data_IF_596447920986
#
_entry.id   IF_596447920986
#
_cell.length_a   1.000
_cell.length_b   1.000
_cell.length_c   1.000
_cell.angle_alpha   90.00
_cell.angle_beta   90.00
_cell.angle_gamma   90.00
#
_symmetry.space_group_name_H-M   'P 1'
#
loop_
_entity.id
_entity.type
_entity.pdbx_description
1 polymer ?
#
# COMPACT_ATOMS: atom_id res chain seq x y z
N UNK A 1 15.43 -7.72 28.45
CA UNK A 1 14.91 -6.83 27.50
C UNK A 1 13.72 -6.63 27.49
N UNK A 2 13.37 -5.08 27.89
CA UNK A 2 12.16 -4.52 28.10
C UNK A 2 11.07 -4.34 26.71
N UNK A 3 10.41 -5.40 27.06
CA UNK A 3 9.31 -5.68 25.74
C UNK A 3 8.47 -4.31 25.18
N UNK A 4 8.72 -4.08 24.30
CA UNK A 4 8.07 -2.46 23.17
C UNK A 4 6.78 -2.32 23.87
N UNK A 5 5.71 -1.34 23.68
CA UNK A 5 4.60 -1.16 24.15
C UNK A 5 4.43 -1.88 22.72
N UNK A 6 4.82 -1.53 21.31
CA UNK A 6 4.11 -2.01 19.95
C UNK A 6 3.98 -3.51 20.63
N UNK A 7 5.12 -4.27 20.78
CA UNK A 7 4.91 -6.08 20.92
C UNK A 7 3.91 -6.19 21.31
N UNK A 8 3.67 -6.04 22.87
CA UNK A 8 2.62 -5.87 23.74
C UNK A 8 1.00 -6.19 23.15
N UNK A 9 0.80 -4.63 22.77
CA UNK A 9 -0.15 -3.86 21.64
C UNK A 9 -0.32 -5.58 20.38
N UNK A 10 0.70 -5.45 19.28
CA UNK A 10 0.51 -7.10 18.75
C UNK A 10 0.40 -8.15 19.41
N UNK A 11 0.38 -8.66 20.74
CA UNK A 11 0.42 -9.85 21.75
C UNK A 11 -0.87 -10.25 21.91
N UNK A 12 -2.00 -8.71 22.13
CA UNK A 12 -3.04 -8.65 22.28
C UNK A 12 -4.53 -8.88 21.11
N UNK A 13 -4.04 -9.28 19.69
CA UNK A 13 -4.28 -9.08 18.57
C UNK A 13 -4.68 -10.38 18.10
N UNK A 14 -5.89 -10.68 18.20
CA UNK A 14 -6.58 -12.18 18.18
C UNK A 14 -7.33 -12.21 16.70
N UNK A 15 -6.58 -13.27 15.52
CA UNK A 15 -7.00 -13.51 13.89
C UNK A 15 -7.89 -14.71 14.45
N UNK A 16 -9.22 -14.87 13.57
CA UNK A 16 -9.97 -15.87 13.35
C UNK A 16 -10.05 -16.19 11.69
N UNK A 17 -10.03 -17.24 11.22
CA UNK A 17 -10.23 -17.91 10.21
C UNK A 17 -11.25 -18.20 9.54
N UNK A 18 -12.28 -17.89 8.89
CA UNK A 18 -13.64 -17.78 8.68
C UNK A 18 -14.04 -18.00 7.09
N UNK A 19 -14.35 -18.87 6.80
CA UNK A 19 -14.45 -18.98 5.43
C UNK A 19 -13.66 -18.30 4.10
N UNK A 20 -12.04 -18.95 4.57
CA UNK A 20 -10.99 -18.50 3.71
C UNK A 20 -10.50 -16.96 3.63
N UNK A 21 -11.55 -16.38 4.98
CA UNK A 21 -11.26 -15.35 5.05
C UNK A 21 -10.60 -14.68 6.26
N UNK A 22 -9.52 -13.96 6.71
CA UNK A 22 -9.09 -13.39 7.99
C UNK A 22 -9.87 -12.39 8.92
N UNK A 23 -10.51 -12.45 9.97
CA UNK A 23 -10.85 -11.72 10.57
C UNK A 23 -10.43 -11.25 11.88
N UNK A 24 -10.49 -9.70 12.70
CA UNK A 24 -9.74 -9.66 13.86
C UNK A 24 -10.73 -9.60 14.74
N UNK A 25 -10.70 -10.82 15.85
CA UNK A 25 -11.66 -10.98 16.72
C UNK A 25 -11.28 -9.66 17.93
N UNK A 26 -10.29 -9.90 18.18
CA UNK A 26 -9.97 -8.98 19.59
C UNK A 26 -8.54 -8.30 19.17
N UNK A 27 -8.72 -6.89 19.80
CA UNK A 27 -6.98 -6.08 19.62
C UNK A 27 -6.69 -5.24 21.11
N UNK A 28 -6.04 -4.66 21.77
CA UNK A 28 -6.19 -3.69 22.70
C UNK A 28 -6.82 -2.74 22.18
N UNK A 29 -6.93 -2.10 23.42
CA UNK A 29 -8.56 -0.88 23.25
C UNK A 29 -7.65 0.60 22.54
N UNK A 30 -6.32 0.40 22.92
CA UNK A 30 -5.25 1.60 22.63
C UNK A 30 -5.17 1.58 20.56
N UNK A 31 -5.65 0.35 20.07
CA UNK A 31 -5.53 0.63 18.59
C UNK A 31 -7.27 0.28 18.50
N UNK A 32 -7.00 1.20 17.21
CA UNK A 32 -8.40 1.19 16.30
C UNK A 32 -8.16 0.45 14.59
N UNK A 33 -8.97 -0.65 14.49
CA UNK A 33 -8.85 -1.30 13.21
C UNK A 33 -8.98 -0.33 12.19
N UNK A 34 -8.12 -0.27 11.42
CA UNK A 34 -7.95 0.91 9.68
C UNK A 34 -7.91 0.31 8.80
N UNK A 35 -7.54 -0.84 8.36
CA UNK A 35 -7.75 -1.62 7.42
C UNK A 35 -7.33 -2.89 7.36
N UNK A 36 -7.93 -3.75 6.61
CA UNK A 36 -7.60 -5.40 6.59
C UNK A 36 -7.43 -5.59 4.54
N UNK A 37 -6.22 -6.32 4.67
CA UNK A 37 -5.57 -6.39 3.24
C UNK A 37 -5.37 -8.11 2.97
N UNK A 38 -4.99 -8.71 2.39
CA UNK A 38 -4.65 -9.80 1.99
C UNK A 38 -3.73 -10.96 2.33
N UNK A 39 -2.49 -9.94 3.38
CA UNK A 39 -1.87 -10.65 4.18
C UNK A 39 -1.16 -9.71 5.49
N UNK A 40 -2.17 -8.70 5.76
CA UNK A 40 -2.07 -8.04 7.05
C UNK A 40 -3.28 -7.27 7.00
N UNK A 41 -3.57 -6.99 8.73
CA UNK A 41 -4.20 -5.88 9.03
C UNK A 41 -3.54 -4.72 9.72
N UNK A 42 -3.85 -3.62 9.39
CA UNK A 42 -3.73 -2.01 10.08
C UNK A 42 -3.94 -1.17 11.18
N UNK A 43 -3.68 -1.27 12.55
CA UNK A 43 -3.99 -0.31 13.37
C UNK A 43 -3.47 0.33 13.41
N UNK A 44 -4.22 2.02 13.73
CA UNK A 44 -4.09 3.34 14.20
C UNK A 44 -3.65 3.14 15.82
N UNK A 45 -2.56 3.70 16.22
CA UNK A 45 -2.56 3.52 17.76
C UNK A 45 -3.42 4.65 17.93
N UNK A 46 -4.00 4.78 19.06
CA UNK A 46 -4.62 6.51 19.54
C UNK A 46 -4.17 6.94 20.00
N UNK A 47 -4.24 8.49 20.37
CA UNK A 47 -3.67 9.60 20.70
C UNK A 47 -1.72 9.48 19.72
N UNK A 48 -1.14 8.42 18.80
CA UNK A 48 -0.09 8.74 18.11
C UNK A 48 -0.82 8.65 16.17
N UNK A 49 0.43 9.11 15.54
CA UNK A 49 0.14 9.30 14.28
C UNK A 49 1.47 7.98 13.68
N UNK A 50 0.71 6.83 14.48
CA UNK A 50 1.73 5.82 13.68
C UNK A 50 0.32 4.55 13.89
N UNK A 51 0.96 3.79 12.82
CA UNK A 51 -0.06 2.36 12.43
C UNK A 51 0.98 1.35 12.87
N UNK A 52 0.63 0.18 13.31
CA UNK A 52 0.88 -1.20 13.04
C UNK A 52 -0.01 -2.10 12.28
N UNK A 53 0.91 -2.41 11.24
CA UNK A 53 0.90 -3.58 10.14
C UNK A 53 1.23 -4.37 10.49
N UNK A 54 0.22 -5.71 11.15
CA UNK A 54 0.33 -6.81 11.61
C UNK A 54 -0.03 -8.00 10.78
N UNK A 55 1.29 -8.63 10.18
CA UNK A 55 1.13 -9.76 8.70
C UNK A 55 0.24 -10.92 9.45
N UNK A 56 -0.75 -11.44 9.04
CA UNK A 56 -0.97 -13.10 9.74
C UNK A 56 0.32 -13.79 9.49
N UNK A 57 -0.13 -14.93 10.20
CA UNK A 57 0.95 -15.64 10.30
C UNK A 57 1.37 -16.98 9.20
N UNK A 58 0.62 -16.40 7.85
CA UNK A 58 1.41 -17.20 6.89
C UNK A 58 1.95 -15.99 6.18
N UNK A 59 2.34 -15.29 6.34
CA UNK A 59 2.96 -14.10 5.50
C UNK A 59 4.37 -13.01 6.19
N UNK A 60 4.38 -13.81 7.30
CA UNK A 60 5.95 -13.58 8.30
C UNK A 60 7.17 -13.22 6.78
N UNK A 61 7.22 -14.12 5.76
CA UNK A 61 8.34 -13.39 4.89
C UNK A 61 8.24 -12.85 4.19
N UNK A 62 7.02 -12.18 3.82
CA UNK A 62 6.35 -11.16 3.47
C UNK A 62 6.67 -9.67 4.18
N UNK A 63 6.68 -9.95 5.33
CA UNK A 63 7.14 -9.14 6.46
C UNK A 63 8.22 -9.06 6.57
N UNK A 64 8.96 -9.57 6.34
CA UNK A 64 10.36 -9.77 6.73
C UNK A 64 11.08 -9.28 5.11
N UNK A 65 10.41 -9.28 3.86
CA UNK A 65 10.29 -8.56 2.76
C UNK A 65 10.05 -6.73 2.80
N UNK A 66 8.98 -6.79 3.53
CA UNK A 66 8.83 -4.97 3.20
C UNK A 66 9.45 -4.37 4.46
N UNK A 67 9.73 -5.16 5.44
CA UNK A 67 10.97 -4.78 6.58
C UNK A 67 12.29 -4.04 5.73
N UNK A 68 12.78 -5.57 4.91
CA UNK A 68 14.02 -5.16 4.15
C UNK A 68 14.05 -3.89 3.15
N UNK A 69 13.13 -4.21 2.79
CA UNK A 69 13.00 -2.44 1.51
C UNK A 69 12.43 -1.76 2.13
N UNK A 70 12.07 -1.19 3.54
CA UNK A 70 11.80 0.07 4.03
C UNK A 70 12.98 0.73 4.54
N UNK A 71 13.93 -0.32 5.25
CA UNK A 71 15.43 -0.11 5.18
C UNK A 71 16.14 0.40 4.51
N UNK A 72 16.21 0.09 3.07
CA UNK A 72 16.89 0.02 1.75
C UNK A 72 16.07 1.83 1.54
N UNK A 73 15.35 2.06 1.82
CA UNK A 73 14.33 3.23 1.62
C UNK A 73 14.64 4.25 2.65
N UNK A 74 15.65 4.05 3.70
CA UNK A 74 15.83 4.97 4.41
C UNK A 74 14.83 6.17 4.76
N UNK A 75 13.04 6.05 4.95
CA UNK A 75 12.48 7.08 5.05
C UNK A 75 12.42 8.22 4.91
N UNK A 76 13.08 8.44 3.62
CA UNK A 76 12.93 9.79 2.51
C UNK A 76 11.17 9.85 2.35
N UNK A 77 10.94 11.03 2.41
CA UNK A 77 9.47 11.79 2.33
C UNK A 77 8.59 11.09 1.24
N UNK A 78 9.16 10.12 -0.05
CA UNK A 78 7.87 9.44 -0.49
C UNK A 78 7.37 8.32 0.56
N UNK A 79 8.11 7.57 1.52
CA UNK A 79 7.21 6.63 1.86
C UNK A 79 7.84 7.02 3.37
N UNK A 80 6.71 6.12 4.08
CA UNK A 80 6.47 5.95 5.53
C UNK A 80 7.79 5.97 6.47
N UNK A 81 8.04 6.51 7.16
CA UNK A 81 9.30 6.05 8.29
C UNK A 81 8.54 4.99 9.01
N UNK A 82 9.21 4.06 9.83
CA UNK A 82 9.20 2.48 10.45
C UNK A 82 10.29 3.34 11.85
N UNK A 83 9.30 2.93 12.79
CA UNK A 83 9.72 3.32 14.14
C UNK A 83 10.50 1.49 14.99
N UNK A 84 9.54 0.64 14.44
CA UNK A 84 10.08 -0.45 15.12
C UNK A 84 9.30 -1.32 13.72
N UNK A 85 10.55 -2.82 13.97
CA UNK A 85 9.83 -3.54 13.16
C UNK A 85 10.47 -5.28 13.77
N UNK A 86 8.84 -5.88 14.22
CA UNK A 86 9.04 -6.97 14.87
C UNK A 86 8.89 -7.99 13.63
N UNK A 87 8.93 -9.49 14.27
CA UNK A 87 9.06 -10.49 13.81
C UNK A 87 7.82 -10.86 12.24
N UNK A 88 6.36 -10.25 12.71
CA UNK A 88 5.35 -10.14 11.74
C UNK A 88 4.66 -9.21 11.75
N UNK A 89 5.25 -7.37 12.59
CA UNK A 89 4.67 -6.44 12.60
C UNK A 89 5.74 -5.20 11.96
N UNK A 90 5.30 -4.25 11.65
CA UNK A 90 6.25 -3.00 11.18
C UNK A 90 5.33 -1.96 12.05
N UNK A 91 5.89 -1.26 12.54
CA UNK A 91 5.15 0.15 13.34
C UNK A 91 6.05 1.29 12.23
N UNK A 92 4.70 1.87 11.98
CA UNK A 92 5.37 3.18 10.89
C UNK A 92 4.25 4.12 11.32
N UNK A 93 4.69 5.17 9.99
CA UNK A 93 3.68 6.68 9.79
C UNK A 93 2.23 6.36 9.27
N UNK A 94 1.16 6.60 10.43
CA UNK A 94 0.18 7.05 10.27
C UNK A 94 0.17 8.17 8.90
N UNK A 95 -0.29 7.45 7.68
CA UNK A 95 -0.09 8.38 5.96
C UNK A 95 -1.40 9.34 6.17
N UNK A 96 -2.34 9.95 6.96
CA UNK A 96 -3.38 11.49 6.66
C UNK A 96 -3.49 11.12 5.56
N UNK A 97 -4.46 10.65 4.34
CA UNK A 97 -5.08 11.03 3.22
C UNK A 97 -5.92 9.97 2.39
N UNK A 98 -6.24 10.30 1.49
CA UNK A 98 -6.98 9.49 0.46
C UNK A 98 -6.14 8.66 -0.78
N UNK A 99 -6.73 7.85 -0.96
CA UNK A 99 -5.62 6.89 -2.12
C UNK A 99 -5.99 7.05 -3.25
N UNK A 100 -5.39 7.12 -3.81
CA UNK A 100 -6.12 7.41 -5.20
C UNK A 100 -7.13 6.59 -6.01
N UNK A 101 -7.46 5.37 -5.62
CA UNK A 101 -8.25 4.98 -5.26
C UNK A 101 -9.70 5.71 -4.97
N UNK A 102 -9.56 6.12 -3.73
CA UNK A 102 -10.69 6.73 -3.30
C UNK A 102 -10.94 7.88 -4.13
N UNK A 103 -9.77 8.50 -4.35
CA UNK A 103 -9.74 9.80 -5.15
C UNK A 103 -10.87 9.97 -6.36
N UNK A 104 -10.65 8.53 -6.84
CA UNK A 104 -11.26 8.48 -8.28
C UNK A 104 -12.93 7.94 -8.18
N UNK A 105 -13.01 7.34 -7.03
CA UNK A 105 -14.52 6.68 -6.13
C UNK A 105 -14.96 8.43 -6.19
N UNK A 106 -14.47 9.18 -5.32
CA UNK A 106 -15.10 10.38 -4.94
C UNK A 106 -15.33 11.63 -6.07
N UNK A 107 -14.45 11.79 -6.99
CA UNK A 107 -14.15 12.70 -8.31
C UNK A 107 -12.73 13.42 -7.81
N UNK A 108 -12.46 13.44 -6.89
CA UNK A 108 -11.37 14.32 -6.28
C UNK A 108 -9.95 13.93 -7.20
N UNK A 109 -9.65 15.19 -8.03
CA UNK A 109 -8.59 15.21 -9.29
C UNK A 109 -7.53 14.47 -9.26
N UNK A 110 -7.15 13.83 -9.45
CA UNK A 110 -5.35 13.36 -9.40
C UNK A 110 -4.67 14.39 -10.16
N UNK A 111 -4.08 15.19 -9.97
CA UNK A 111 -3.36 15.88 -10.64
C UNK A 111 -2.44 15.83 -11.35
N UNK A 112 -1.31 16.24 -12.00
CA UNK A 112 -0.52 15.75 -12.77
C UNK A 112 1.32 16.07 -12.12
N UNK A 113 1.39 16.84 -11.23
CA UNK A 113 2.40 17.19 -10.49
C UNK A 113 2.12 15.32 -8.96
N UNK A 114 1.11 15.02 -9.03
CA UNK A 114 1.10 13.32 -8.16
C UNK A 114 1.53 12.68 -9.02
N UNK A 115 1.26 12.47 -10.11
CA UNK A 115 2.10 11.20 -11.05
C UNK A 115 3.67 11.54 -10.87
N UNK A 116 4.16 13.09 -11.06
CA UNK A 116 5.27 13.25 -11.11
C UNK A 116 6.16 13.13 -9.77
N UNK A 117 5.08 13.12 -8.86
CA UNK A 117 5.68 12.75 -7.35
C UNK A 117 5.51 11.35 -7.14
N UNK A 118 4.56 10.69 -7.57
CA UNK A 118 4.87 9.05 -7.71
C UNK A 118 6.32 8.30 -8.54
N UNK A 119 6.53 9.13 -10.01
CA UNK A 119 7.80 8.68 -10.65
C UNK A 119 8.89 8.62 -9.70
N UNK A 120 9.04 10.11 -9.31
CA UNK A 120 10.17 10.33 -8.72
C UNK A 120 10.69 9.67 -7.28
N UNK A 121 9.36 9.20 -6.84
CA UNK A 121 9.11 8.01 -5.56
C UNK A 121 9.67 6.61 -5.87
N UNK A 122 9.48 6.11 -7.06
CA UNK A 122 9.72 5.02 -7.55
C UNK A 122 10.95 4.91 -8.10
N UNK A 123 11.44 6.03 -8.76
CA UNK A 123 13.05 6.25 -9.48
C UNK A 123 13.87 6.79 -8.06
N UNK A 124 13.76 6.82 -6.94
CA UNK A 124 14.23 7.02 -5.60
C UNK A 124 14.28 5.10 -4.72
N UNK A 125 13.38 4.42 -5.08
CA UNK A 125 13.84 3.12 -4.83
C UNK A 125 14.58 2.22 -5.46
N UNK A 126 14.41 2.56 -7.35
CA UNK A 126 15.85 1.91 -8.09
C UNK A 126 17.08 2.39 -7.98
N UNK A 127 17.19 3.64 -7.35
CA UNK A 127 18.40 4.38 -7.09
C UNK A 127 18.94 3.51 -5.60
N UNK A 128 17.89 3.37 -4.98
CA UNK A 128 18.53 2.44 -3.24
C UNK A 128 18.14 0.77 -3.57
N UNK A 129 18.21 0.61 -4.84
CA UNK A 129 18.79 -0.89 -5.43
C UNK A 129 17.60 -1.97 -5.00
N UNK A 130 16.27 -1.03 -5.43
CA UNK A 130 14.92 -2.16 -5.37
C UNK A 130 14.48 -2.27 -7.08
N UNK A 131 13.53 -3.12 -7.23
CA UNK A 131 12.85 -2.89 -8.51
C UNK A 131 11.40 -2.75 -7.87
N UNK A 132 10.98 -1.21 -8.08
CA UNK A 132 9.20 -0.98 -7.78
C UNK A 132 8.62 -2.03 -8.22
N UNK A 133 7.54 -3.00 -7.88
CA UNK A 133 6.58 -3.98 -8.24
C UNK A 133 5.51 -3.87 -7.51
N UNK A 134 4.35 -4.26 -8.96
CA UNK A 134 3.03 -4.16 -7.48
C UNK A 134 2.44 -3.02 -7.21
N UNK A 135 2.43 -1.79 -7.96
CA UNK A 135 2.09 -0.56 -8.09
C UNK A 135 0.60 -0.93 -8.48
N UNK A 136 -0.80 -0.19 -7.15
CA UNK A 136 -1.83 -0.46 -7.61
C UNK A 136 -1.73 1.25 -6.80
N UNK A 137 -3.30 1.11 -7.53
CA UNK A 137 -4.21 2.95 -6.68
C UNK A 137 -4.22 2.78 -5.55
N UNK A 138 -4.19 1.65 -4.49
CA UNK A 138 -4.47 1.77 -3.38
C UNK A 138 -3.13 1.58 -2.30
N UNK A 139 -1.85 1.79 -3.30
CA UNK A 139 -0.81 1.64 -2.61
C UNK A 139 0.23 3.23 -2.54
N UNK A 140 -0.90 4.34 -3.66
CA UNK A 140 -0.86 5.58 -3.43
C UNK A 140 -1.74 6.61 -2.86
N UNK A 141 -0.88 7.30 -1.67
CA UNK A 141 -1.80 8.10 -0.79
C UNK A 141 -2.08 9.79 -1.13
N UNK A 142 -2.26 10.63 -1.97
CA UNK A 142 -2.45 12.05 -2.05
C UNK A 142 -2.66 12.35 0.02
N UNK A 143 -1.70 13.12 0.39
CA UNK A 143 -2.10 13.39 1.96
C UNK A 143 -2.66 14.50 1.90
N UNK A 144 -2.81 14.99 2.72
CA UNK A 144 -3.57 16.41 3.53
C UNK A 144 -2.78 17.65 2.94
N UNK A 145 -1.24 17.13 2.54
CA UNK A 145 -0.05 18.48 2.37
C UNK A 145 -0.51 18.86 0.82
N UNK A 146 -1.50 17.93 0.30
CA UNK A 146 -1.10 17.93 -1.37
C UNK A 146 -0.02 17.31 -1.60
N UNK A 147 0.49 16.17 -1.24
CA UNK A 147 1.89 16.03 -1.29
C UNK A 147 1.10 13.76 -1.58
N UNK A 148 2.49 13.28 -1.95
CA UNK A 148 2.20 12.08 -2.72
C UNK A 148 2.96 10.57 -1.54
N UNK A 149 2.29 9.68 -1.32
CA UNK A 149 3.03 8.53 -0.31
C UNK A 149 2.77 7.52 -0.57
N UNK A 150 3.95 6.54 -1.13
CA UNK A 150 3.96 5.21 -1.39
C UNK A 150 3.93 4.35 -0.26
N UNK A 151 2.74 3.98 -0.22
CA UNK A 151 3.13 2.25 0.83
C UNK A 151 2.94 0.92 0.18
N UNK A 152 3.13 -0.13 1.09
CA UNK A 152 3.09 -1.52 0.95
C UNK A 152 4.40 -2.03 0.02
N UNK A 153 5.36 -2.01 0.38
CA UNK A 153 6.59 -1.74 -0.44
C UNK A 153 7.02 -3.49 -0.35
N UNK A 154 6.12 -4.51 0.18
CA UNK A 154 6.37 -5.84 -0.04
C UNK A 154 7.25 -6.50 -1.34
N UNK A 155 6.74 -5.86 -2.39
CA UNK A 155 7.65 -6.59 -3.69
C UNK A 155 8.68 -5.75 -4.58
N UNK A 156 8.93 -4.94 -3.82
CA UNK A 156 9.76 -3.73 -4.59
C UNK A 156 11.52 -4.79 -4.68
N UNK A 157 11.74 -6.02 -3.89
CA UNK A 157 12.86 -6.44 -4.36
C UNK A 157 12.19 -7.74 -5.45
N UNK A 158 11.31 -8.00 -5.64
CA UNK A 158 11.68 -8.89 -6.98
C UNK A 158 11.84 -8.46 -7.97
N UNK A 159 12.61 -9.92 -8.59
CA UNK A 159 13.45 -9.48 -9.75
C UNK A 159 12.69 -9.11 -11.37
N UNK A 160 11.29 -9.44 -11.02
CA UNK A 160 10.36 -9.91 -12.69
C UNK A 160 10.77 -8.24 -13.05
N UNK A 161 10.01 -7.87 -14.04
CA UNK A 161 9.95 -6.88 -15.12
C UNK A 161 7.96 -6.18 -14.40
N UNK A 162 7.79 -5.14 -13.94
CA UNK A 162 6.64 -4.61 -14.09
C UNK A 162 6.16 -3.57 -14.29
N UNK A 163 5.26 -3.54 -15.44
CA UNK A 163 4.36 -2.61 -16.31
C UNK A 163 3.10 -1.56 -15.56
N UNK A 164 2.74 -2.56 -14.89
CA UNK A 164 1.84 -2.16 -13.96
C UNK A 164 1.39 -0.15 -13.53
N UNK A 165 2.67 0.20 -13.02
CA UNK A 165 2.85 1.98 -12.93
C UNK A 165 3.06 2.66 -14.34
N UNK A 166 3.50 1.86 -15.70
CA UNK A 166 3.41 2.80 -16.73
C UNK A 166 2.21 2.60 -17.41
N UNK A 167 1.65 1.01 -16.99
CA UNK A 167 0.09 0.82 -17.63
C UNK A 167 -0.89 2.45 -17.15
N UNK A 168 -0.85 2.13 -15.63
CA UNK A 168 -1.43 3.03 -14.74
C UNK A 168 -1.33 4.86 -15.62
N UNK A 169 0.25 4.82 -15.55
CA UNK A 169 0.17 6.26 -16.11
C UNK A 169 -0.13 6.24 -17.75
N UNK A 170 -0.01 5.71 -18.54
CA UNK A 170 -0.37 5.85 -19.81
C UNK A 170 -2.12 5.85 -19.81
N UNK A 171 -2.63 5.34 -19.27
CA UNK A 171 -4.27 5.27 -18.84
C UNK A 171 -4.62 6.41 -18.32
N UNK A 172 -4.13 7.47 -17.37
CA UNK A 172 -3.89 8.29 -17.00
C UNK A 172 -3.65 9.67 -17.82
N UNK A 173 -2.73 9.65 -18.83
CA UNK A 173 -2.27 10.36 -19.76
C UNK A 173 -3.25 10.32 -20.64
N UNK A 174 -3.63 9.49 -21.52
CA UNK A 174 -4.56 8.89 -22.50
C UNK A 174 -6.04 9.56 -22.46
N UNK A 175 -6.49 9.33 -21.03
CA UNK A 175 -7.92 9.42 -20.81
C UNK A 175 -8.48 9.93 -19.60
N UNK A 176 -7.55 9.92 -18.68
CA UNK A 176 -8.05 10.61 -17.37
C UNK A 176 -7.98 12.15 -17.31
N UNK A 177 -6.37 12.39 -18.40
CA UNK A 177 -6.29 14.31 -18.17
C UNK A 177 -7.83 14.41 -19.07
N UNK A 178 -8.16 13.83 -19.97
CA UNK A 178 -9.24 14.51 -21.00
C UNK A 178 -10.42 15.34 -19.95
N UNK A 179 -10.84 16.42 -20.87
CA UNK A 179 -11.90 17.09 -20.38
C UNK A 179 -13.28 16.33 -20.04
N UNK A 180 -13.39 15.57 -21.38
CA UNK A 180 -14.89 14.53 -21.14
C UNK A 180 -14.70 13.42 -20.20
N UNK A 181 -13.66 12.60 -20.08
CA UNK A 181 -13.40 11.88 -18.82
C UNK A 181 -13.82 12.03 -17.25
N UNK A 182 -14.94 11.25 -16.81
CA UNK A 182 -14.99 11.44 -15.85
C UNK A 182 -14.51 11.63 -14.46
N UNK A 183 -14.32 12.45 -13.65
CA UNK A 183 -13.37 12.22 -12.90
C UNK A 183 -13.92 11.60 -11.60
N UNK A 184 -15.40 11.39 -11.26
CA UNK A 184 -15.85 10.35 -10.56
C UNK A 184 -15.89 9.14 -11.59
N UNK A 185 -15.08 8.49 -10.41
CA UNK A 185 -15.81 6.58 -11.02
C UNK A 185 -16.40 5.61 -10.27
N UNK A 186 -17.18 5.12 -10.65
CA UNK A 186 -18.00 4.13 -9.65
C UNK A 186 -16.62 3.04 -9.45
N UNK A 187 -16.75 2.90 -7.85
CA UNK A 187 -15.89 1.17 -7.26
C UNK A 187 -16.20 -0.04 -8.36
N UNK A 188 -17.57 -0.13 -8.30
CA UNK A 188 -17.23 -1.26 -9.43
C UNK A 188 -17.15 -1.17 -10.60
N UNK A 189 -17.05 -0.46 -11.31
CA UNK A 189 -16.07 0.08 -12.32
C UNK A 189 -15.03 -0.30 -12.39
N UNK A 190 -14.26 0.36 -11.72
CA UNK A 190 -12.73 0.04 -11.10
C UNK A 190 -12.47 -1.29 -10.64
N UNK A 191 -13.15 -2.04 -10.01
CA UNK A 191 -13.07 -3.54 -9.44
C UNK A 191 -13.03 -4.67 -10.72
N UNK A 192 -13.85 -4.07 -11.26
CA UNK A 192 -14.12 -4.76 -13.36
C UNK A 192 -13.23 -4.85 -13.80
N UNK A 193 -12.84 -3.47 -14.40
CA UNK A 193 -11.37 -2.97 -14.94
C UNK A 193 -10.12 -3.47 -14.28
N UNK A 194 -9.92 -3.76 -13.06
CA UNK A 194 -9.24 -4.38 -12.72
C UNK A 194 -8.81 -5.84 -12.90
N UNK A 195 -10.19 -6.27 -12.43
CA UNK A 195 -10.18 -7.98 -13.03
C UNK A 195 -10.20 -7.99 -14.13
N UNK A 196 -10.65 -7.41 -15.31
CA UNK A 196 -9.93 -7.42 -16.97
C UNK A 196 -8.61 -7.67 -16.97
N UNK A 197 -7.79 -6.06 -16.21
CA UNK A 197 -6.38 -5.94 -16.44
C UNK A 197 -5.67 -7.39 -15.50
N UNK A 198 -6.24 -7.92 -14.63
CA UNK A 198 -5.37 -9.12 -14.40
C UNK A 198 -5.42 -10.50 -14.80
N UNK A 199 -6.76 -10.61 -16.07
CA UNK A 199 -6.93 -11.35 -16.80
C UNK A 199 -6.10 -11.51 -18.06
N UNK A 200 -6.10 -10.25 -18.11
CA UNK A 200 -5.19 -9.79 -19.71
C UNK A 200 -3.47 -10.12 -19.11
N UNK A 201 -3.32 -9.71 -18.44
CA UNK A 201 -1.37 -9.87 -17.66
C UNK A 201 -1.60 -11.00 -17.81
N UNK A 202 -2.36 -12.09 -17.33
CA UNK A 202 -2.20 -13.59 -17.42
C UNK A 202 -1.95 -14.35 -18.87
N UNK A 203 -3.02 -14.09 -19.17
CA UNK A 203 -3.02 -14.86 -20.60
C UNK A 203 -2.11 -14.33 -21.67
N UNK A 204 -1.18 -12.96 -21.52
CA UNK A 204 -0.21 -12.02 -22.02
C UNK A 204 1.03 -13.02 -21.55
N UNK A 205 1.32 -13.16 -20.74
CA UNK A 205 2.44 -14.63 -19.91
C UNK A 205 2.48 -15.61 -20.32
N UNK A 206 0.80 -16.38 -20.77
CA UNK A 206 0.59 -17.83 -20.97
C UNK A 206 1.53 -17.66 -22.57
N UNK A 207 1.38 -16.74 -23.48
CA UNK A 207 1.64 -16.45 -24.94
C UNK A 207 3.27 -16.19 -24.85
N UNK A 208 4.10 -16.00 -23.70
CA UNK A 208 5.41 -15.24 -23.87
C UNK A 208 6.67 -16.33 -23.18
#
# INVERSE_FOLDING_TARGET
MTQSKYCYYVSTILFVKKNRRVKVLEHHRDLKLYGMGRSAAVFKVKNENRVIKVFYPSFEKTAMQEKQNYEKLNGKHYYPAIYEAGTNYLVMDFIEGKTFFECLAEGISIKPYYIERVDRGLQYAKEAGLNPSDIHLHNLIVTKDDDVRIIDVARFSQEKQCTQWEDLKQAYMRYYQSSYFPKKIPKWVMYTVSKIYRLYKTIGKARS
#
